data_IF_082891040035
#
_entry.id   IF_082891040035
#
_cell.length_a   1.000
_cell.length_b   1.000
_cell.length_c   1.000
_cell.angle_alpha   90.00
_cell.angle_beta   90.00
_cell.angle_gamma   90.00
#
_symmetry.space_group_name_H-M   'P 1'
#
loop_
_entity.id
_entity.type
_entity.pdbx_description
1 polymer ?
#
# COMPACT_ATOMS: atom_id res chain seq x y z
N UNK A 1 25.97 3.07 -6.63
CA UNK A 1 24.76 2.52 -6.16
C UNK A 1 23.66 4.00 -5.70
N UNK A 2 22.55 3.91 -6.24
CA UNK A 2 22.00 5.28 -5.66
C UNK A 2 20.73 4.95 -4.45
N UNK A 3 20.97 5.75 -4.25
CA UNK A 3 19.94 5.40 -2.29
C UNK A 3 18.75 6.89 -2.36
N UNK A 4 17.95 6.86 -1.38
CA UNK A 4 16.76 7.36 -1.17
C UNK A 4 16.28 7.09 0.19
N UNK A 5 16.42 7.97 1.54
CA UNK A 5 16.36 7.33 2.56
C UNK A 5 15.80 8.31 3.53
N UNK A 6 15.12 7.71 4.14
CA UNK A 6 13.85 9.01 5.33
C UNK A 6 14.51 9.71 5.95
N UNK A 7 14.27 10.99 6.76
CA UNK A 7 15.28 11.51 7.41
C UNK A 7 14.21 11.57 8.68
N UNK A 8 14.85 11.25 10.18
CA UNK A 8 13.33 12.28 11.23
C UNK A 8 13.91 13.95 11.30
N UNK A 9 12.27 13.89 11.54
CA UNK A 9 12.27 15.52 11.88
C UNK A 9 13.10 15.79 12.94
N UNK A 10 14.83 16.22 13.04
CA UNK A 10 14.57 16.95 14.10
C UNK A 10 14.62 17.93 14.07
N UNK A 11 14.34 18.73 15.54
CA UNK A 11 14.43 20.46 15.87
C UNK A 11 14.92 21.20 14.61
N UNK A 12 15.97 21.49 14.26
CA UNK A 12 16.82 22.22 13.63
C UNK A 12 16.71 21.65 11.60
N UNK A 13 15.96 20.63 11.22
CA UNK A 13 15.48 20.44 10.00
C UNK A 13 14.28 21.21 9.89
N UNK A 14 13.40 20.70 10.99
CA UNK A 14 11.94 21.52 11.02
C UNK A 14 12.12 23.30 10.84
N UNK A 15 13.12 23.88 11.35
CA UNK A 15 12.86 25.19 11.44
C UNK A 15 13.92 25.38 9.86
N UNK A 16 14.85 24.82 9.55
CA UNK A 16 14.88 25.01 7.95
C UNK A 16 13.68 24.95 7.05
N UNK A 17 12.85 23.64 7.28
CA UNK A 17 11.58 23.63 6.53
C UNK A 17 10.16 24.88 6.90
N UNK A 18 10.39 25.26 8.07
CA UNK A 18 9.58 26.04 8.28
C UNK A 18 9.86 27.62 7.99
N UNK A 19 11.72 27.97 7.75
CA UNK A 19 12.01 29.25 6.93
C UNK A 19 12.08 29.10 5.51
N UNK A 20 11.63 28.17 4.58
CA UNK A 20 11.48 27.84 3.36
C UNK A 20 10.07 29.01 2.97
N UNK A 21 10.67 29.97 1.76
CA UNK A 21 9.60 30.57 1.62
C UNK A 21 8.13 29.45 0.96
N UNK A 22 7.37 30.59 0.90
CA UNK A 22 6.06 29.83 0.34
C UNK A 22 5.92 29.26 -1.47
N UNK A 23 6.78 30.22 -2.33
CA UNK A 23 7.10 30.02 -3.63
C UNK A 23 7.65 28.59 -4.15
N UNK A 24 8.39 28.08 -2.68
CA UNK A 24 9.18 26.54 -3.46
C UNK A 24 8.52 26.21 -3.10
N UNK A 25 7.23 25.76 -3.21
CA UNK A 25 6.39 24.12 -2.65
C UNK A 25 5.53 24.09 -3.42
N UNK A 26 6.04 23.64 -5.34
CA UNK A 26 5.51 23.53 -6.24
C UNK A 26 4.01 22.00 -5.58
N UNK A 27 3.09 22.25 -5.88
CA UNK A 27 2.05 21.35 -5.64
C UNK A 27 2.06 19.94 -5.89
N UNK A 28 2.04 18.82 -5.74
CA UNK A 28 1.62 17.47 -6.39
C UNK A 28 0.89 16.63 -6.25
N UNK A 29 0.57 15.94 -7.04
CA UNK A 29 -0.32 14.83 -7.12
C UNK A 29 -0.64 14.01 -5.90
N UNK A 30 -1.63 14.24 -5.04
CA UNK A 30 -2.04 13.41 -3.63
C UNK A 30 -3.21 12.98 -3.56
N UNK A 31 -3.42 12.30 -2.63
CA UNK A 31 -5.01 12.36 -2.07
C UNK A 31 -5.80 12.66 -1.95
N UNK A 32 -5.29 13.99 -1.00
CA UNK A 32 -5.60 15.33 -0.72
C UNK A 32 -5.10 16.36 -1.03
N UNK A 33 -6.24 17.50 -1.73
CA UNK A 33 -5.26 18.29 -2.41
C UNK A 33 -4.75 19.68 -1.43
N UNK A 34 -3.52 20.30 -1.61
CA UNK A 34 -2.87 21.01 -0.79
C UNK A 34 -1.48 20.23 -0.58
N UNK A 35 -1.36 19.22 -0.92
CA UNK A 35 -0.33 18.72 -0.28
C UNK A 35 1.08 19.16 -1.59
N UNK A 36 2.19 19.69 -1.17
CA UNK A 36 2.93 19.99 -1.94
C UNK A 36 4.54 19.52 -1.69
N UNK A 37 6.03 19.66 -2.41
CA UNK A 37 7.16 19.17 -2.18
C UNK A 37 8.15 20.13 -2.56
N UNK A 38 9.01 20.57 -1.47
CA UNK A 38 10.40 21.65 -1.51
C UNK A 38 11.27 20.77 -1.53
N UNK A 39 12.39 21.14 -2.34
CA UNK A 39 14.16 20.69 -2.58
C UNK A 39 15.19 22.09 -2.11
N UNK A 40 16.01 21.35 -1.29
CA UNK A 40 17.04 21.98 -1.18
C UNK A 40 18.30 21.48 -0.83
N UNK A 41 19.62 21.98 -0.91
CA UNK A 41 20.68 21.04 -0.30
C UNK A 41 20.89 20.88 0.99
N UNK A 42 21.11 19.66 1.50
CA UNK A 42 21.48 19.20 3.38
C UNK A 42 22.52 18.85 3.04
N UNK A 43 23.73 18.56 3.95
CA UNK A 43 24.93 18.60 4.91
C UNK A 43 24.50 17.56 6.06
N UNK A 44 24.28 16.30 5.72
CA UNK A 44 23.93 15.29 7.35
C UNK A 44 25.32 15.29 8.00
N UNK A 45 25.13 15.33 9.54
CA UNK A 45 25.79 15.14 10.44
C UNK A 45 27.29 15.82 10.48
N UNK A 46 27.04 16.66 9.81
CA UNK A 46 28.21 17.46 9.71
C UNK A 46 29.50 17.32 8.67
N UNK A 47 28.85 16.47 7.79
CA UNK A 47 29.92 15.72 6.91
C UNK A 47 30.10 16.97 5.83
N UNK A 48 31.45 16.33 5.06
CA UNK A 48 31.61 17.28 3.67
C UNK A 48 30.52 17.42 2.50
N UNK A 49 29.97 16.31 2.09
CA UNK A 49 28.55 16.24 1.21
C UNK A 49 27.55 16.28 0.66
N UNK A 50 27.26 17.82 0.70
CA UNK A 50 26.02 18.18 0.31
C UNK A 50 24.98 16.63 -0.84
N UNK A 51 24.40 16.00 -0.22
CA UNK A 51 22.81 15.81 -1.20
C UNK A 51 21.29 16.63 -1.36
N UNK A 52 20.81 15.82 -1.82
CA UNK A 52 19.27 16.34 -1.96
C UNK A 52 18.16 16.34 -1.23
N UNK A 53 17.56 17.21 -0.39
CA UNK A 53 16.97 17.01 0.13
C UNK A 53 15.70 17.35 0.03
N UNK A 54 14.89 15.99 -0.17
CA UNK A 54 13.15 16.41 -0.68
C UNK A 54 12.55 16.54 0.57
N UNK A 55 11.29 17.33 0.47
CA UNK A 55 10.60 17.20 1.75
C UNK A 55 9.00 17.49 1.08
N UNK A 56 8.36 16.86 1.51
CA UNK A 56 6.78 17.18 1.18
C UNK A 56 6.12 17.53 2.95
N UNK A 57 5.22 18.55 1.87
CA UNK A 57 4.14 18.86 3.26
C UNK A 57 2.96 18.44 2.95
N UNK A 58 2.29 17.72 3.75
CA UNK A 58 0.30 17.34 3.54
C UNK A 58 -0.25 17.97 4.00
N UNK A 59 -1.16 18.31 4.04
CA UNK A 59 -2.39 18.76 5.07
C UNK A 59 -2.70 17.80 5.91
N UNK A 60 -3.66 18.49 6.96
CA UNK A 60 -3.98 17.29 7.97
C UNK A 60 -5.20 16.33 6.85
N UNK A 61 -5.39 15.93 7.31
CA UNK A 61 -6.91 14.56 6.42
C UNK A 61 -8.20 15.13 7.02
N UNK A 62 -9.27 15.53 6.39
CA UNK A 62 -10.50 16.28 6.38
C UNK A 62 -10.82 15.03 7.25
N UNK A 63 -11.85 16.15 8.82
CA UNK A 63 -11.82 15.67 9.52
C UNK A 63 -11.66 15.03 10.79
N UNK A 64 -10.13 15.08 10.46
CA UNK A 64 -8.97 14.86 11.74
C UNK A 64 -9.25 15.96 12.75
N UNK A 65 -9.01 15.80 14.00
CA UNK A 65 -8.72 16.69 14.89
C UNK A 65 -7.46 17.63 14.19
N UNK A 66 -6.32 17.51 13.85
CA UNK A 66 -5.10 17.79 13.85
C UNK A 66 -5.84 19.07 12.56
N UNK A 67 -6.90 18.96 11.92
CA UNK A 67 -7.58 19.55 10.86
C UNK A 67 -8.26 20.78 11.46
N UNK A 68 -8.82 21.10 12.72
CA UNK A 68 -8.55 22.30 13.62
C UNK A 68 -7.41 23.08 13.35
N UNK A 69 -6.04 22.73 13.59
CA UNK A 69 -5.27 23.39 13.87
C UNK A 69 -4.34 23.25 12.12
N UNK A 70 -4.37 24.48 11.92
CA UNK A 70 -3.39 24.23 10.29
C UNK A 70 -2.00 24.00 11.00
N UNK A 71 -1.98 22.68 11.29
CA UNK A 71 -0.30 21.55 10.97
C UNK A 71 -0.54 20.52 10.00
N UNK A 72 0.79 20.90 9.27
CA UNK A 72 0.95 20.38 8.53
C UNK A 72 2.30 18.96 8.68
N UNK A 73 1.76 18.12 8.12
CA UNK A 73 2.53 16.74 8.47
C UNK A 73 3.90 16.54 6.95
N UNK A 74 5.07 17.19 7.50
CA UNK A 74 6.09 17.04 6.95
C UNK A 74 6.82 15.54 6.76
N UNK A 75 7.38 14.91 5.77
CA UNK A 75 7.88 14.08 5.14
C UNK A 75 9.17 14.09 4.42
N UNK A 76 10.11 13.94 4.88
CA UNK A 76 11.73 14.13 4.46
C UNK A 76 12.83 13.14 4.08
N UNK A 77 13.53 13.15 2.89
CA UNK A 77 14.29 11.82 2.72
C UNK A 77 15.37 12.72 2.08
N UNK A 78 16.90 12.33 1.96
CA UNK A 78 18.37 13.13 1.47
C UNK A 78 18.14 11.51 0.16
N UNK A 79 18.46 12.16 -0.96
CA UNK A 79 18.91 11.25 -2.07
C UNK A 79 19.94 11.74 -2.92
N UNK A 80 20.99 10.57 -3.02
CA UNK A 80 21.87 11.10 -4.19
C UNK A 80 21.40 10.71 -5.93
N UNK A 81 20.23 10.90 -6.19
CA UNK A 81 19.76 10.35 -7.48
C UNK A 81 19.81 11.78 -8.23
N UNK A 82 19.68 11.56 -9.19
CA UNK A 82 19.20 12.65 -10.63
C UNK A 82 17.89 12.54 -11.03
N UNK A 83 17.35 13.84 -11.42
CA UNK A 83 15.93 13.69 -12.16
C UNK A 83 14.83 14.80 -11.75
N UNK A 84 13.79 14.79 -11.96
CA UNK A 84 12.95 15.93 -11.64
C UNK A 84 12.50 15.62 -10.26
N UNK A 85 12.04 16.08 -8.96
CA UNK A 85 11.99 16.26 -8.19
C UNK A 85 10.67 15.64 -7.59
N UNK A 86 9.82 15.72 -8.43
CA UNK A 86 8.23 15.15 -8.32
C UNK A 86 8.18 13.61 -8.51
N UNK A 87 9.22 13.13 -9.56
CA UNK A 87 9.20 11.94 -9.96
C UNK A 87 10.35 10.84 -8.84
N UNK A 88 10.85 11.81 -8.58
CA UNK A 88 11.74 11.34 -7.07
C UNK A 88 11.12 10.98 -5.86
N UNK A 89 9.97 12.24 -5.60
CA UNK A 89 9.25 12.47 -4.48
C UNK A 89 8.08 10.96 -4.77
N UNK A 90 7.56 10.86 -6.26
CA UNK A 90 6.55 9.55 -6.40
C UNK A 90 7.48 8.36 -6.11
N UNK A 91 8.94 8.38 -6.52
CA UNK A 91 9.24 6.94 -6.02
C UNK A 91 9.45 6.38 -5.03
N UNK A 92 9.70 7.84 -4.16
CA UNK A 92 10.32 7.32 -2.36
C UNK A 92 8.57 7.01 -2.18
N UNK A 93 7.87 7.94 -1.98
CA UNK A 93 6.54 7.33 -1.09
C UNK A 93 5.58 6.12 -1.80
N UNK A 94 6.25 5.49 -2.97
CA UNK A 94 6.15 3.80 -3.77
C UNK A 94 6.94 2.82 -2.60
N UNK A 95 7.61 3.37 -1.69
CA UNK A 95 8.77 2.39 -0.42
C UNK A 95 7.35 2.06 -0.07
N UNK A 96 6.34 3.05 0.70
CA UNK A 96 5.47 2.56 1.68
C UNK A 96 4.52 1.50 1.29
N UNK A 97 4.38 1.12 -0.56
CA UNK A 97 3.61 0.13 -0.96
C UNK A 97 4.05 -1.33 -0.33
N UNK A 98 5.07 -1.50 -0.69
CA UNK A 98 6.10 -2.26 0.23
C UNK A 98 5.26 -2.73 1.54
N UNK A 99 5.65 -1.43 2.60
CA UNK A 99 5.40 -1.69 3.69
C UNK A 99 4.03 -2.57 4.51
N UNK A 100 3.14 -1.48 3.23
CA UNK A 100 1.75 -2.09 3.59
C UNK A 100 1.18 -3.45 2.81
N UNK A 101 2.10 -3.96 1.95
CA UNK A 101 1.98 -5.28 1.81
C UNK A 101 2.81 -6.15 2.84
N UNK A 102 3.84 -6.25 3.38
CA UNK A 102 4.85 -6.32 4.92
C UNK A 102 3.31 -6.56 5.64
N UNK A 103 3.07 -5.69 6.03
CA UNK A 103 2.19 -5.80 6.87
C UNK A 103 0.77 -6.31 6.91
N UNK A 104 -0.07 -6.87 5.36
CA UNK A 104 -1.12 -7.53 4.90
C UNK A 104 -0.55 -8.78 4.91
N UNK A 105 0.76 -9.45 4.57
CA UNK A 105 1.38 -10.03 4.43
C UNK A 105 1.79 -10.99 5.67
N UNK A 106 2.37 -9.71 7.35
CA UNK A 106 1.85 -10.04 8.64
C UNK A 106 0.77 -10.91 9.45
N UNK A 107 -0.35 -10.09 8.97
CA UNK A 107 -1.71 -9.72 9.63
C UNK A 107 -2.69 -10.31 8.77
N UNK A 108 -2.61 -10.15 7.28
CA UNK A 108 -3.91 -9.99 6.51
C UNK A 108 -3.51 -12.04 6.48
N UNK A 109 -2.49 -12.55 6.02
CA UNK A 109 -2.25 -14.07 6.00
C UNK A 109 -1.60 -14.47 6.88
N UNK A 110 -1.21 -13.80 8.00
CA UNK A 110 -0.78 -14.92 8.94
C UNK A 110 0.35 -14.85 9.23
N UNK A 111 1.34 -14.40 8.21
CA UNK A 111 2.97 -14.63 8.57
C UNK A 111 3.70 -14.65 9.84
N UNK A 112 3.01 -13.42 10.78
CA UNK A 112 3.37 -13.36 12.10
C UNK A 112 3.20 -14.49 12.76
N UNK A 113 2.69 -15.41 12.57
CA UNK A 113 2.86 -16.83 13.18
C UNK A 113 4.00 -17.89 11.97
N UNK A 114 5.07 -18.52 12.65
CA UNK A 114 5.93 -19.86 12.33
C UNK A 114 4.91 -21.15 12.36
N UNK A 115 4.68 -21.94 11.71
CA UNK A 115 4.11 -22.53 12.39
C UNK A 115 4.99 -23.46 13.05
N UNK A 116 6.01 -23.85 13.07
CA UNK A 116 6.91 -25.09 13.08
C UNK A 116 8.32 -24.44 13.27
N UNK A 117 8.91 -25.37 14.33
CA UNK A 117 10.15 -24.90 14.49
C UNK A 117 11.47 -25.22 13.72
N UNK A 118 10.84 -26.01 12.37
CA UNK A 118 11.50 -26.35 11.40
C UNK A 118 11.48 -25.27 10.35
N UNK A 119 12.94 -25.08 9.60
CA UNK A 119 13.49 -23.59 8.80
C UNK A 119 12.46 -24.32 7.43
N UNK A 120 12.81 -25.20 6.99
CA UNK A 120 12.12 -25.64 5.67
C UNK A 120 10.77 -25.64 5.66
N UNK A 121 9.88 -26.22 6.44
CA UNK A 121 8.71 -26.04 6.97
C UNK A 121 8.38 -24.82 7.08
N UNK A 122 8.82 -23.69 7.37
CA UNK A 122 8.66 -22.00 7.50
C UNK A 122 8.79 -21.71 6.45
N UNK A 123 10.21 -22.17 5.81
CA UNK A 123 9.86 -21.53 3.95
C UNK A 123 8.64 -21.83 3.09
N UNK A 124 8.30 -23.49 3.66
CA UNK A 124 7.02 -23.69 2.72
C UNK A 124 5.88 -22.58 2.75
N UNK A 125 5.79 -22.76 4.40
CA UNK A 125 4.37 -21.73 4.96
C UNK A 125 4.59 -20.50 4.27
N UNK A 126 5.73 -20.09 4.51
CA UNK A 126 6.15 -18.22 3.63
C UNK A 126 5.61 -18.48 2.04
N UNK A 127 6.03 -19.42 1.33
CA UNK A 127 5.95 -19.37 -0.11
C UNK A 127 4.13 -19.46 -0.02
N UNK A 128 3.93 -20.16 0.41
CA UNK A 128 2.14 -20.41 0.38
C UNK A 128 1.65 -19.35 0.66
N UNK A 129 2.27 -18.17 1.82
CA UNK A 129 1.32 -17.16 2.02
C UNK A 129 1.01 -16.09 1.20
N UNK A 130 2.58 -16.33 0.70
CA UNK A 130 2.68 -15.24 -0.42
C UNK A 130 2.24 -15.53 -1.72
N UNK A 131 1.73 -16.55 -2.04
CA UNK A 131 0.59 -16.92 -2.91
C UNK A 131 -0.68 -16.84 -2.95
N UNK A 132 -1.22 -17.32 -1.74
CA UNK A 132 -2.57 -16.70 -1.09
C UNK A 132 -2.49 -15.19 -1.41
N UNK A 133 -1.82 -14.69 -0.70
CA UNK A 133 -1.78 -12.81 -0.96
C UNK A 133 -1.69 -12.35 -2.32
N UNK A 134 -0.71 -13.05 -3.39
CA UNK A 134 -0.91 -12.65 -4.55
C UNK A 134 -1.82 -13.17 -5.48
N UNK A 135 -2.33 -14.35 -5.13
CA UNK A 135 -4.09 -14.39 -5.64
C UNK A 135 -5.17 -13.76 -4.98
N UNK A 136 -5.11 -13.61 -3.33
CA UNK A 136 -6.67 -12.54 -3.48
C UNK A 136 -6.03 -10.79 -4.17
N UNK A 137 -4.73 -10.79 -4.17
CA UNK A 137 -4.64 -8.86 -5.59
C UNK A 137 -5.30 -9.93 -6.60
N UNK A 138 -4.44 -10.75 -7.04
CA UNK A 138 -5.30 -10.68 -8.58
C UNK A 138 -6.68 -11.26 -8.50
N UNK A 139 -7.47 -11.64 -7.74
CA UNK A 139 -8.86 -12.08 -7.64
C UNK A 139 -10.11 -10.43 -7.06
N UNK A 140 -9.15 -9.25 -6.38
CA UNK A 140 -9.94 -8.41 -6.22
C UNK A 140 -9.22 -7.30 -7.80
N UNK A 141 -8.71 -7.24 -8.27
CA UNK A 141 -8.41 -6.63 -9.70
C UNK A 141 -9.55 -7.00 -10.58
N UNK A 142 -9.51 -8.75 -10.61
CA UNK A 142 -10.85 -8.94 -11.60
C UNK A 142 -12.54 -8.32 -10.82
N UNK A 143 -12.23 -8.37 -9.60
CA UNK A 143 -13.33 -7.52 -9.09
C UNK A 143 -14.33 -6.08 -9.37
N UNK A 144 -12.90 -5.45 -9.96
CA UNK A 144 -13.20 -3.82 -10.39
C UNK A 144 -12.73 -3.16 -8.92
N UNK A 145 -12.61 -3.80 -7.70
CA UNK A 145 -12.06 -3.02 -6.82
C UNK A 145 -10.55 -2.32 -6.72
N UNK A 146 -10.43 -1.84 -5.97
CA UNK A 146 -9.01 -1.61 -5.59
C UNK A 146 -8.02 -2.07 -4.90
N UNK A 147 -7.04 -1.79 -4.63
CA UNK A 147 -5.69 -2.12 -2.87
C UNK A 147 -7.00 -2.60 -2.19
N UNK A 148 -7.25 -3.85 -1.52
CA UNK A 148 -8.08 -4.40 -0.60
C UNK A 148 -7.05 -4.90 -0.01
N UNK A 149 -7.29 -5.04 1.65
CA UNK A 149 -6.36 -5.78 2.51
C UNK A 149 -7.09 -7.24 2.51
N UNK A 150 -5.88 -8.38 2.59
CA UNK A 150 -6.47 -9.88 2.59
C UNK A 150 -8.03 -10.19 3.39
N UNK A 151 -7.58 -9.46 4.54
CA UNK A 151 -8.80 -9.06 5.96
C UNK A 151 -9.97 -8.85 5.21
N UNK A 152 -9.57 -7.61 4.44
CA UNK A 152 -10.81 -6.85 3.92
C UNK A 152 -11.56 -8.41 2.62
N UNK A 153 -10.47 -8.27 1.96
CA UNK A 153 -11.03 -8.96 0.85
C UNK A 153 -12.33 -10.69 1.88
N UNK A 154 -11.37 -11.27 2.85
CA UNK A 154 -12.15 -12.21 3.23
C UNK A 154 -13.66 -12.12 4.07
N UNK A 155 -13.41 -10.87 4.82
CA UNK A 155 -14.91 -10.50 5.14
C UNK A 155 -15.58 -10.34 4.24
N UNK A 156 -15.72 -9.49 3.30
CA UNK A 156 -16.18 -8.99 2.26
C UNK A 156 -16.43 -10.12 1.32
N UNK A 157 -15.71 -11.13 1.21
CA UNK A 157 -16.33 -11.89 -0.16
C UNK A 157 -15.80 -13.19 -0.18
N UNK A 158 -15.20 -13.23 1.38
CA UNK A 158 -15.44 -15.04 1.32
C UNK A 158 -15.76 -15.66 2.80
N UNK A 159 -16.12 -14.75 3.90
CA UNK A 159 -16.62 -15.12 5.27
C UNK A 159 -18.06 -14.83 5.12
N UNK A 160 -18.93 -15.33 4.14
CA UNK A 160 -20.46 -15.11 3.62
C UNK A 160 -20.37 -16.41 3.88
N UNK A 161 -22.27 -16.11 5.00
CA UNK A 161 -22.86 -17.65 4.94
C UNK A 161 -23.77 -17.81 3.92
N UNK A 162 -23.25 -19.40 3.44
CA UNK A 162 -23.59 -20.02 2.22
C UNK A 162 -25.05 -21.14 3.07
N UNK A 163 -25.54 -21.33 1.82
CA UNK A 163 -26.29 -23.02 2.09
C UNK A 163 -25.73 -23.56 0.86
N UNK A 164 -25.29 -25.11 1.22
CA UNK A 164 -24.44 -25.91 0.10
C UNK A 164 -25.96 -26.87 0.34
N UNK A 165 -26.42 -27.19 -1.67
CA UNK A 165 -27.63 -28.68 -1.66
C UNK A 165 -27.00 -29.28 -2.09
N UNK A 166 -27.15 -30.30 -2.75
CA UNK A 166 -26.65 -31.62 -3.12
C UNK A 166 -28.09 -31.74 -4.07
N UNK A 167 -28.28 -31.51 -5.52
CA UNK A 167 -29.16 -31.93 -6.15
C UNK A 167 -29.02 -32.44 -7.42
N UNK A 168 -29.20 -33.62 -7.86
CA UNK A 168 -29.02 -34.24 -9.30
C UNK A 168 -27.59 -34.43 -9.30
N UNK A 169 -26.69 -34.68 -8.85
CA UNK A 169 -25.03 -35.04 -8.45
C UNK A 169 -25.01 -33.52 -8.84
N UNK A 170 -24.94 -32.35 -8.81
CA UNK A 170 -24.70 -31.25 -8.45
C UNK A 170 -24.63 -30.84 -7.21
N UNK A 171 -23.22 -29.39 -6.40
CA UNK A 171 -23.30 -29.22 -5.67
C UNK A 171 -23.74 -27.66 -6.15
N UNK A 172 -24.93 -27.08 -5.46
CA UNK A 172 -25.10 -25.79 -5.42
C UNK A 172 -24.61 -25.10 -4.03
N UNK A 173 -24.29 -24.03 -4.44
CA UNK A 173 -24.29 -22.84 -3.56
C UNK A 173 -24.54 -21.39 -3.50
N UNK A 174 -25.76 -21.50 -2.64
CA UNK A 174 -26.86 -20.58 -2.49
C UNK A 174 -26.04 -19.36 -1.57
N UNK A 175 -26.21 -18.00 -2.21
CA UNK A 175 -25.00 -17.25 -1.43
C UNK A 175 -26.10 -16.32 -1.03
N UNK A 176 -26.23 -14.91 -0.21
CA UNK A 176 -27.34 -13.82 0.06
C UNK A 176 -27.18 -13.20 -0.98
N UNK A 177 -28.95 -13.08 -1.02
CA UNK A 177 -29.40 -11.79 -2.11
C UNK A 177 -28.96 -10.65 -1.50
N UNK A 178 -28.94 -9.55 -2.17
CA UNK A 178 -28.58 -8.14 -1.64
C UNK A 178 -27.67 -8.09 -0.79
N UNK A 179 -26.68 -9.00 -0.90
CA UNK A 179 -25.29 -8.36 -0.56
C UNK A 179 -24.48 -7.07 -1.00
N UNK A 180 -23.69 -6.28 -0.71
CA UNK A 180 -23.32 -4.84 -1.18
C UNK A 180 -22.20 -5.10 -2.21
N UNK A 181 -21.48 -6.26 -2.46
CA UNK A 181 -20.16 -6.41 -3.55
C UNK A 181 -20.79 -7.74 -4.40
N UNK A 182 -21.89 -7.91 -4.08
CA UNK A 182 -22.67 -9.14 -5.17
C UNK A 182 -22.01 -8.59 -6.47
N UNK A 183 -21.92 -7.56 -7.47
CA UNK A 183 -21.90 -7.33 -8.58
C UNK A 183 -20.07 -7.73 -8.74
N UNK A 184 -19.52 -6.55 -7.77
CA UNK A 184 -18.19 -7.09 -7.60
C UNK A 184 -17.75 -8.74 -7.93
N UNK A 185 -18.35 -9.21 -6.78
CA UNK A 185 -17.93 -10.87 -7.12
C UNK A 185 -18.50 -11.62 -8.21
N UNK A 186 -19.73 -11.63 -8.90
CA UNK A 186 -20.17 -11.76 -10.12
C UNK A 186 -18.86 -11.33 -11.22
N UNK A 187 -18.74 -9.99 -11.13
CA UNK A 187 -18.00 -9.73 -12.16
C UNK A 187 -16.71 -10.47 -12.25
N UNK A 188 -16.24 -10.85 -11.10
CA UNK A 188 -14.57 -11.51 -11.09
C UNK A 188 -14.87 -12.96 -11.32
N UNK A 189 -16.00 -14.00 -11.02
CA UNK A 189 -16.64 -15.18 -11.41
C UNK A 189 -16.67 -15.01 -12.99
N UNK A 190 -17.36 -13.80 -13.90
CA UNK A 190 -17.24 -14.06 -14.85
C UNK A 190 -16.06 -14.00 -15.90
N UNK A 191 -15.11 -13.34 -14.93
CA UNK A 191 -13.57 -13.09 -15.75
C UNK A 191 -13.04 -14.34 -15.61
N UNK A 192 -13.25 -15.12 -14.25
CA UNK A 192 -12.29 -16.58 -13.98
C UNK A 192 -12.95 -17.42 -15.12
N UNK A 193 -14.04 -17.30 -15.31
CA UNK A 193 -14.52 -18.55 -16.45
C UNK A 193 -14.58 -18.54 -17.50
N UNK A 194 -13.92 -16.98 -18.30
CA UNK A 194 -13.72 -16.64 -19.32
C UNK A 194 -12.33 -16.88 -19.50
N UNK A 195 -11.62 -16.95 -18.20
CA UNK A 195 -9.89 -17.55 -18.70
C UNK A 195 -9.79 -18.70 -19.58
N UNK A 196 -8.90 -18.74 -20.66
CA UNK A 196 -8.85 -20.03 -21.16
C UNK A 196 -8.22 -21.63 -19.77
N UNK A 197 -8.44 -22.68 -20.73
CA UNK A 197 -7.98 -24.02 -20.13
C UNK A 197 -6.55 -23.86 -20.04
N UNK A 198 -6.12 -24.18 -18.65
CA UNK A 198 -4.14 -24.53 -18.11
C UNK A 198 -3.86 -25.33 -19.88
N UNK A 199 -3.15 -24.49 -20.58
CA UNK A 199 -1.84 -25.74 -21.31
C UNK A 199 -2.04 -26.90 -20.58
N UNK A 200 -1.72 -28.08 -21.64
CA UNK A 200 -1.34 -29.36 -21.26
C UNK A 200 -0.33 -29.54 -20.45
N UNK A 201 0.24 -30.19 -19.38
CA UNK A 201 1.61 -30.20 -19.11
C UNK A 201 2.33 -31.17 -19.97
#
# INVERSE_FOLDING_TARGET
MRFSITLPLHRSLQARIAALPEQVWPPIPYVFAGAAVAEFPYTPFGGKQSFRLIVRWVPPSPGSQLALFTTYAYHAFVTDRRGDTLTLEADHRRHAEIENVIRDLKFGVGLNHLPSGKFGANAAWLSLQVMAHNLGRWVTRMMGQGRLTTETLRKRFLSLPGRITRRARRLLLALPAAWPWQESFLRALSALRALPPPLPA
#
